data_IF_649052859165
#
_entry.id   IF_649052859165
#
_cell.length_a   1.000
_cell.length_b   1.000
_cell.length_c   1.000
_cell.angle_alpha   90.00
_cell.angle_beta   90.00
_cell.angle_gamma   90.00
#
_symmetry.space_group_name_H-M   'P 1'
#
loop_
_entity.id
_entity.type
_entity.pdbx_description
1 polymer ?
#
# COMPACT_ATOMS: atom_id res chain seq x y z
N UNK A 1 -8.71 2.07 29.20
CA UNK A 1 -9.23 1.64 27.67
C UNK A 1 -9.18 0.34 27.55
N UNK A 2 -10.60 -0.33 27.77
CA UNK A 2 -10.95 -1.53 27.32
C UNK A 2 -11.13 -1.29 25.72
N UNK A 3 -10.94 -2.85 25.29
CA UNK A 3 -11.30 -3.07 23.68
C UNK A 3 -12.27 -3.53 23.98
N UNK A 4 -13.74 -3.54 23.14
CA UNK A 4 -14.76 -3.82 22.80
C UNK A 4 -13.77 -6.11 22.27
N UNK A 5 -14.17 -6.58 23.18
CA UNK A 5 -14.20 -7.94 23.02
C UNK A 5 -14.68 -8.99 22.17
N UNK A 6 -16.30 -8.74 21.70
CA UNK A 6 -17.26 -9.22 21.23
C UNK A 6 -18.31 -8.38 20.86
N UNK A 7 -18.72 -8.30 19.42
CA UNK A 7 -20.07 -7.39 18.78
C UNK A 7 -20.88 -8.77 18.77
N UNK A 8 -22.19 -8.35 19.09
CA UNK A 8 -23.32 -9.41 18.81
C UNK A 8 -24.00 -8.71 18.19
N UNK A 9 -24.48 -10.00 16.80
CA UNK A 9 -25.61 -9.04 16.34
C UNK A 9 -26.87 -9.30 16.76
N UNK A 10 -28.16 -8.37 16.37
CA UNK A 10 -29.47 -8.60 17.04
C UNK A 10 -30.14 -9.21 17.42
N UNK A 11 -29.76 -10.51 15.80
CA UNK A 11 -30.36 -11.71 15.72
C UNK A 11 -30.38 -13.12 17.08
N UNK A 12 -28.82 -12.86 17.77
CA UNK A 12 -29.08 -13.29 18.97
C UNK A 12 -29.41 -12.58 20.39
N UNK A 13 -30.39 -11.75 20.16
CA UNK A 13 -30.86 -10.96 21.33
C UNK A 13 -31.30 -12.05 22.21
N UNK A 14 -32.22 -12.55 21.85
CA UNK A 14 -33.32 -13.64 22.10
C UNK A 14 -32.99 -14.35 22.61
N UNK A 15 -31.68 -15.31 22.25
CA UNK A 15 -30.89 -16.15 22.94
C UNK A 15 -30.23 -15.97 23.66
N UNK A 16 -29.44 -14.49 23.77
CA UNK A 16 -28.79 -13.98 25.18
C UNK A 16 -29.49 -13.58 27.02
N UNK A 17 -30.49 -13.26 26.15
CA UNK A 17 -31.62 -12.67 27.29
C UNK A 17 -32.39 -13.66 27.19
N UNK A 18 -32.34 -14.07 28.46
CA UNK A 18 -33.37 -15.35 29.33
C UNK A 18 -34.66 -14.85 30.17
N UNK A 19 -35.18 -13.81 29.60
CA UNK A 19 -36.58 -13.22 29.78
C UNK A 19 -36.79 -12.75 31.49
N UNK A 20 -35.67 -12.60 32.05
CA UNK A 20 -35.60 -11.96 33.71
C UNK A 20 -36.43 -10.20 33.64
N UNK A 21 -36.77 -10.05 34.31
CA UNK A 21 -37.09 -8.50 35.28
C UNK A 21 -35.88 -7.63 35.10
N UNK A 22 -36.79 -6.69 34.23
CA UNK A 22 -35.47 -5.70 34.11
C UNK A 22 -35.32 -4.83 35.78
N UNK A 23 -34.17 -4.20 36.21
CA UNK A 23 -34.58 -3.86 37.66
C UNK A 23 -34.26 -2.54 37.08
N UNK A 24 -35.33 -1.63 37.14
CA UNK A 24 -34.68 0.10 37.05
C UNK A 24 -34.18 0.60 38.08
N UNK A 25 -33.19 1.06 37.63
CA UNK A 25 -32.51 1.66 39.03
C UNK A 25 -32.77 3.30 38.60
N UNK A 26 -32.91 4.14 40.30
CA UNK A 26 -32.84 5.58 40.42
C UNK A 26 -32.39 6.61 39.32
N UNK A 27 -31.10 6.53 38.63
CA UNK A 27 -30.85 6.79 37.68
C UNK A 27 -31.25 6.81 35.89
N UNK A 28 -32.47 6.16 36.29
CA UNK A 28 -33.57 5.52 34.93
C UNK A 28 -32.90 4.29 34.23
N UNK A 29 -31.41 3.99 33.96
CA UNK A 29 -30.89 3.16 33.45
C UNK A 29 -31.53 1.58 34.21
N UNK A 30 -31.38 0.15 33.12
CA UNK A 30 -32.46 -0.84 33.46
C UNK A 30 -31.44 -1.90 33.73
N UNK A 31 -31.00 -2.67 34.99
CA UNK A 31 -30.19 -4.21 34.47
C UNK A 31 -30.79 -5.02 34.48
N UNK A 32 -30.71 -6.12 33.45
CA UNK A 32 -30.84 -7.30 32.19
C UNK A 32 -30.03 -7.99 32.85
N UNK A 33 -29.93 -9.47 33.60
CA UNK A 33 -29.23 -10.58 33.48
C UNK A 33 -29.72 -11.14 32.30
N UNK A 34 -28.10 -11.51 31.54
CA UNK A 34 -28.45 -12.09 30.13
C UNK A 34 -27.70 -13.69 30.27
N UNK A 35 -27.44 -14.13 30.25
CA UNK A 35 -26.26 -16.15 29.92
C UNK A 35 -24.90 -15.45 29.84
N UNK A 36 -24.47 -14.19 29.57
CA UNK A 36 -23.15 -13.89 29.75
C UNK A 36 -22.79 -13.14 30.90
N UNK A 37 -23.60 -12.28 31.72
CA UNK A 37 -23.51 -11.69 32.64
C UNK A 37 -24.73 -10.87 33.00
N UNK A 38 -24.41 -10.17 33.65
CA UNK A 38 -25.02 -8.74 34.19
C UNK A 38 -25.11 -7.64 32.90
N UNK A 39 -25.69 -7.20 32.36
CA UNK A 39 -26.04 -6.07 31.49
C UNK A 39 -26.89 -4.63 31.68
N UNK A 40 -26.55 -3.69 31.57
CA UNK A 40 -27.05 -2.78 31.95
C UNK A 40 -27.25 -1.91 30.38
N UNK A 41 -28.79 -1.61 30.15
CA UNK A 41 -29.32 -0.93 28.73
C UNK A 41 -30.20 0.09 29.36
N UNK A 42 -30.78 0.71 28.50
CA UNK A 42 -31.96 1.91 28.33
C UNK A 42 -31.08 3.03 28.66
N UNK A 43 -32.21 4.70 28.74
CA UNK A 43 -31.77 5.77 28.75
C UNK A 43 -32.30 6.49 30.30
N UNK A 44 -30.99 7.18 30.70
CA UNK A 44 -31.08 7.39 32.51
C UNK A 44 -30.28 9.01 32.44
N UNK A 45 -30.28 9.14 33.32
CA UNK A 45 -29.51 10.75 33.93
C UNK A 45 -28.53 9.75 34.62
N UNK A 46 -27.07 10.20 34.38
CA UNK A 46 -25.78 10.15 34.97
C UNK A 46 -25.92 11.48 35.84
N UNK A 47 -25.76 11.51 36.69
CA UNK A 47 -25.46 12.88 37.52
C UNK A 47 -23.57 12.95 37.52
N UNK A 48 -23.67 14.26 36.87
CA UNK A 48 -21.97 14.38 36.69
C UNK A 48 -21.28 15.22 37.67
N UNK A 49 -21.79 15.18 38.78
CA UNK A 49 -21.18 15.83 40.10
C UNK A 49 -21.16 15.11 41.30
N UNK A 50 -19.94 14.63 41.55
CA UNK A 50 -19.23 13.96 42.54
C UNK A 50 -17.81 13.84 42.36
N UNK A 51 -17.32 14.52 43.35
CA UNK A 51 -15.88 15.03 43.57
C UNK A 51 -15.59 14.31 45.49
N UNK A 52 -15.47 12.81 45.08
CA UNK A 52 -14.76 12.45 46.21
C UNK A 52 -14.00 10.87 46.12
N UNK A 53 -12.76 10.72 46.36
CA UNK A 53 -12.00 9.07 45.64
C UNK A 53 -12.71 8.19 46.50
N UNK A 54 -12.79 7.38 46.44
CA UNK A 54 -12.91 5.80 47.03
C UNK A 54 -13.86 5.36 46.68
N UNK A 55 -13.82 4.87 45.26
CA UNK A 55 -15.19 3.52 44.79
C UNK A 55 -14.82 3.19 43.40
N UNK A 56 -13.85 2.18 42.96
CA UNK A 56 -13.91 1.81 41.62
C UNK A 56 -15.09 2.24 40.24
N UNK A 57 -14.57 2.97 39.62
CA UNK A 57 -15.63 3.52 39.16
C UNK A 57 -15.75 2.51 37.93
N UNK A 58 -16.98 1.11 37.83
CA UNK A 58 -16.92 0.62 37.09
C UNK A 58 -17.36 1.70 35.70
N UNK A 59 -16.50 1.28 34.67
CA UNK A 59 -16.75 1.98 33.32
C UNK A 59 -18.69 2.29 33.02
N UNK A 60 -18.32 3.58 33.11
CA UNK A 60 -20.15 3.99 31.89
C UNK A 60 -19.43 4.71 31.00
N UNK A 61 -19.99 3.86 30.29
CA UNK A 61 -20.60 4.14 28.79
C UNK A 61 -21.55 4.76 28.76
N UNK A 62 -22.01 6.59 28.52
CA UNK A 62 -22.79 6.86 28.19
C UNK A 62 -22.93 7.66 26.54
N UNK A 63 -23.39 7.14 25.78
CA UNK A 63 -23.79 7.87 24.19
C UNK A 63 -24.70 9.16 24.80
N UNK A 64 -24.00 9.94 25.13
CA UNK A 64 -24.97 11.73 24.75
C UNK A 64 -25.11 11.90 23.42
N UNK A 65 -26.58 12.37 23.20
CA UNK A 65 -27.01 12.69 22.59
C UNK A 65 -25.95 13.65 21.23
N UNK A 66 -24.64 13.63 20.98
CA UNK A 66 -24.20 14.30 19.67
C UNK A 66 -24.64 13.89 18.37
N UNK A 67 -25.70 14.61 18.01
CA UNK A 67 -25.96 13.85 15.96
C UNK A 67 -25.46 12.46 15.77
N UNK A 68 -26.72 11.57 16.15
CA UNK A 68 -27.33 10.16 15.73
C UNK A 68 -27.28 10.46 14.24
N UNK A 69 -27.17 11.46 13.69
CA UNK A 69 -27.17 12.06 11.95
C UNK A 69 -25.72 11.93 11.52
N UNK A 70 -25.21 12.49 12.06
CA UNK A 70 -23.77 12.00 11.60
C UNK A 70 -22.97 10.61 11.64
N UNK A 71 -23.22 9.92 12.51
CA UNK A 71 -22.54 8.77 12.72
C UNK A 71 -23.65 7.97 12.02
N UNK A 72 -25.02 7.94 11.37
CA UNK A 72 -26.02 7.60 10.76
C UNK A 72 -25.53 7.75 9.24
N UNK A 73 -24.70 9.31 9.10
CA UNK A 73 -24.99 9.16 7.38
C UNK A 73 -23.32 8.44 7.05
N UNK A 74 -22.08 8.34 7.83
CA UNK A 74 -21.45 7.76 8.28
C UNK A 74 -21.49 5.84 8.03
N UNK A 75 -22.35 5.61 9.12
CA UNK A 75 -22.86 3.82 8.55
C UNK A 75 -23.76 3.74 7.04
N UNK A 76 -24.35 4.46 6.36
CA UNK A 76 -25.09 4.02 5.76
C UNK A 76 -24.34 4.71 4.50
N UNK A 77 -23.24 5.53 4.14
CA UNK A 77 -21.84 5.71 3.63
C UNK A 77 -20.98 4.25 3.05
N UNK A 78 -21.06 4.29 4.20
CA UNK A 78 -20.56 2.22 4.41
C UNK A 78 -21.59 1.08 4.21
N UNK A 79 -22.95 1.37 3.54
CA UNK A 79 -24.05 0.29 3.28
C UNK A 79 -23.76 0.85 1.76
N UNK A 80 -23.68 1.64 1.26
CA UNK A 80 -23.57 2.56 0.13
C UNK A 80 -22.64 1.78 -0.92
N UNK A 81 -22.49 0.49 -0.90
CA UNK A 81 -21.40 0.31 -2.35
C UNK A 81 -22.42 -0.17 -3.24
N UNK A 82 -22.59 1.14 -4.02
CA UNK A 82 -22.98 1.13 -5.39
C UNK A 82 -24.06 2.11 -6.14
N UNK A 83 -24.10 3.72 -4.95
CA UNK A 83 -24.57 5.21 -5.79
C UNK A 83 -23.40 6.30 -5.76
N UNK A 84 -22.65 6.27 -6.44
CA UNK A 84 -22.13 7.62 -6.65
C UNK A 84 -22.53 8.87 -6.80
N UNK A 85 -21.92 9.84 -6.12
CA UNK A 85 -22.60 10.85 -6.47
C UNK A 85 -21.42 11.25 -8.08
N UNK A 86 -22.39 12.17 -8.91
CA UNK A 86 -21.74 12.20 -9.72
C UNK A 86 -20.75 13.45 -10.35
N UNK A 87 -20.23 14.02 -9.22
CA UNK A 87 -19.77 15.17 -9.33
C UNK A 87 -18.03 15.35 -8.63
N UNK A 88 -17.47 14.19 -8.56
CA UNK A 88 -15.75 14.23 -8.68
C UNK A 88 -14.95 13.12 -8.68
N UNK A 89 -14.23 13.47 -9.85
CA UNK A 89 -13.46 12.25 -10.23
C UNK A 89 -13.19 11.68 -9.30
N UNK A 90 -13.35 10.01 -8.46
CA UNK A 90 -12.02 9.35 -7.64
C UNK A 90 -10.69 9.24 -8.43
N UNK A 91 -9.92 9.31 -7.68
CA UNK A 91 -8.38 8.99 -7.62
C UNK A 91 -8.44 7.26 -8.76
N UNK A 92 -9.35 6.34 -8.33
CA UNK A 92 -9.26 5.70 -8.78
C UNK A 92 -9.69 6.03 -10.27
N UNK A 93 -10.61 6.41 -10.61
CA UNK A 93 -11.18 6.72 -12.02
C UNK A 93 -10.05 7.48 -12.62
N UNK A 94 -9.17 8.50 -12.33
CA UNK A 94 -8.08 9.13 -13.01
C UNK A 94 -6.98 8.26 -13.22
N UNK A 95 -6.77 7.61 -12.43
CA UNK A 95 -5.45 6.18 -12.36
C UNK A 95 -6.07 5.44 -13.24
N UNK A 96 -7.28 5.39 -13.77
CA UNK A 96 -7.25 4.31 -14.43
C UNK A 96 -7.39 4.51 -16.15
N UNK A 97 -8.17 5.97 -15.79
CA UNK A 97 -8.02 7.32 -17.47
C UNK A 97 -6.66 7.49 -17.51
N UNK A 98 -5.34 7.56 -16.96
CA UNK A 98 -4.06 8.18 -17.24
C UNK A 98 -3.39 6.57 -17.65
N UNK A 99 -3.44 5.47 -16.61
CA UNK A 99 -2.94 4.46 -17.41
C UNK A 99 -3.76 3.76 -18.95
N UNK A 100 -4.59 3.93 -18.93
CA UNK A 100 -5.42 3.70 -20.60
C UNK A 100 -5.06 4.49 -21.60
N UNK A 101 -5.13 5.78 -21.15
CA UNK A 101 -4.43 6.83 -21.83
C UNK A 101 -2.76 6.48 -22.05
N UNK A 102 -1.83 6.14 -21.42
CA UNK A 102 -0.20 5.56 -21.70
C UNK A 102 -0.02 4.23 -22.13
N UNK A 103 -1.17 3.31 -21.71
CA UNK A 103 -0.81 1.58 -22.21
C UNK A 103 -0.01 1.77 -24.01
N UNK A 104 0.58 1.47 -24.45
CA UNK A 104 0.83 0.53 -25.58
C UNK A 104 1.48 -1.00 -25.30
N UNK A 105 1.31 -1.27 -26.82
CA UNK A 105 1.61 -2.82 -26.90
C UNK A 105 3.18 -2.61 -28.33
N UNK A 106 4.23 -3.08 -27.73
CA UNK A 106 5.07 -3.14 -28.56
C UNK A 106 5.62 -4.41 -28.77
N UNK A 107 5.48 -5.30 -29.69
CA UNK A 107 5.91 -6.49 -30.44
C UNK A 107 5.38 -7.73 -29.01
N UNK A 108 4.21 -7.24 -28.63
CA UNK A 108 3.82 -8.81 -27.49
C UNK A 108 4.66 -7.80 -26.15
N UNK A 109 5.33 -7.02 -25.73
CA UNK A 109 5.57 -6.08 -24.30
C UNK A 109 4.71 -4.96 -24.52
N UNK A 110 3.78 -5.14 -22.96
CA UNK A 110 3.00 -3.62 -22.70
C UNK A 110 4.39 -2.79 -22.17
N UNK A 111 3.84 -1.43 -22.39
CA UNK A 111 4.75 -0.70 -21.91
C UNK A 111 3.66 0.48 -21.59
N UNK A 112 3.79 1.20 -20.34
CA UNK A 112 2.83 1.96 -19.42
C UNK A 112 3.80 3.15 -19.10
N UNK A 113 3.02 4.15 -18.91
CA UNK A 113 2.99 5.92 -18.18
C UNK A 113 3.05 5.26 -16.67
N UNK A 114 3.62 6.55 -15.94
CA UNK A 114 3.30 6.53 -14.25
C UNK A 114 1.64 7.22 -14.07
N UNK A 115 0.97 6.93 -13.30
CA UNK A 115 -0.27 7.93 -12.99
C UNK A 115 -0.58 8.98 -12.06
N UNK A 116 0.57 10.12 -12.87
CA UNK A 116 0.60 11.28 -12.14
C UNK A 116 -0.59 11.99 -11.18
N UNK A 117 -0.58 12.18 -10.13
CA UNK A 117 -0.91 13.22 -9.50
C UNK A 117 -1.46 14.53 -10.24
N UNK A 118 -2.61 15.22 -10.05
CA UNK A 118 -2.65 16.54 -11.04
C UNK A 118 -1.14 17.62 -10.50
N UNK A 119 -0.94 17.92 -9.30
CA UNK A 119 0.03 18.79 -9.10
C UNK A 119 1.57 18.30 -10.55
N UNK A 120 1.15 17.15 -10.95
CA UNK A 120 2.20 16.99 -12.03
C UNK A 120 3.77 16.49 -11.69
N UNK A 121 3.20 16.10 -10.39
CA UNK A 121 5.13 15.34 -9.77
C UNK A 121 5.97 16.57 -9.99
N UNK A 122 5.93 17.79 -9.37
CA UNK A 122 6.82 18.28 -8.49
C UNK A 122 7.61 17.85 -7.85
N UNK A 123 8.92 16.67 -8.36
CA UNK A 123 9.75 15.97 -7.61
C UNK A 123 11.10 16.65 -7.06
N UNK A 124 11.00 17.01 -5.86
CA UNK A 124 12.00 17.74 -5.28
C UNK A 124 13.38 16.46 -5.33
N UNK A 125 14.54 17.47 -5.81
CA UNK A 125 15.68 16.86 -5.99
C UNK A 125 16.10 16.02 -4.40
N UNK A 126 16.31 15.13 -4.74
CA UNK A 126 16.90 14.12 -3.81
C UNK A 126 17.73 13.22 -3.84
N UNK A 127 19.22 13.69 -4.78
CA UNK A 127 20.14 13.22 -4.99
C UNK A 127 21.12 12.86 -3.36
N UNK A 128 21.23 14.05 -2.76
CA UNK A 128 22.13 14.37 -1.48
C UNK A 128 21.41 13.28 -0.84
N UNK A 129 20.25 13.08 -0.13
CA UNK A 129 19.78 11.73 0.63
C UNK A 129 20.31 10.56 0.05
N UNK A 130 19.93 10.39 -1.67
CA UNK A 130 20.28 8.88 -1.77
C UNK A 130 22.28 8.44 -1.64
N UNK A 131 22.50 10.01 -2.16
CA UNK A 131 24.34 9.95 -2.07
C UNK A 131 24.47 9.51 -0.50
N UNK A 132 24.19 10.31 0.32
CA UNK A 132 24.16 9.90 1.73
C UNK A 132 24.08 8.25 2.38
N UNK A 133 23.09 7.58 1.61
CA UNK A 133 22.94 6.24 2.21
C UNK A 133 23.25 5.39 1.35
N UNK A 134 23.11 5.80 0.09
CA UNK A 134 24.61 4.95 -0.49
C UNK A 134 26.32 4.67 0.09
N UNK A 135 26.59 6.05 0.25
CA UNK A 135 28.42 6.09 1.30
C UNK A 135 28.00 5.12 2.23
N UNK A 136 26.76 5.28 3.50
CA UNK A 136 26.34 4.65 4.13
C UNK A 136 26.64 2.89 4.11
N UNK A 137 26.10 2.65 3.05
CA UNK A 137 25.38 1.32 3.12
C UNK A 137 26.51 0.92 2.58
N UNK A 138 28.13 1.10 1.47
CA UNK A 138 28.75 0.88 1.11
C UNK A 138 29.48 0.31 2.45
N UNK A 139 30.01 1.76 3.04
CA UNK A 139 30.93 1.58 4.65
C UNK A 139 30.56 0.20 5.34
N UNK A 140 28.96 -0.20 5.24
CA UNK A 140 28.61 -1.25 5.73
C UNK A 140 29.25 -2.91 4.91
N UNK A 141 28.53 -2.86 4.01
CA UNK A 141 28.69 -3.56 2.96
C UNK A 141 30.15 -4.36 2.52
N UNK A 142 31.29 -3.32 2.84
CA UNK A 142 32.69 -3.61 2.92
C UNK A 142 32.68 -4.31 4.19
N UNK A 143 32.41 -4.59 4.79
CA UNK A 143 32.71 -5.65 5.85
C UNK A 143 32.12 -7.01 5.33
N UNK A 144 31.57 -7.28 4.35
CA UNK A 144 30.45 -8.62 4.08
C UNK A 144 30.94 -8.34 2.65
N UNK A 145 32.04 -9.11 1.87
CA UNK A 145 32.39 -9.05 0.79
C UNK A 145 31.59 -9.88 -0.38
N UNK A 146 30.55 -10.66 0.46
CA UNK A 146 29.88 -11.71 -0.14
C UNK A 146 28.52 -11.37 -0.75
N UNK A 147 28.18 -10.87 -0.03
CA UNK A 147 26.76 -9.66 -0.26
C UNK A 147 27.13 -8.66 -1.23
N UNK A 148 28.43 -7.92 -0.93
CA UNK A 148 28.86 -6.62 -2.10
C UNK A 148 28.94 -6.95 -3.24
N UNK A 149 29.51 -8.45 -3.40
CA UNK A 149 29.56 -8.77 -4.67
C UNK A 149 28.33 -9.43 -5.48
N UNK A 150 27.26 -10.02 -4.72
CA UNK A 150 26.38 -10.35 -5.40
C UNK A 150 25.16 -9.13 -5.37
N UNK A 151 25.54 -8.21 -4.65
CA UNK A 151 24.90 -6.69 -5.39
C UNK A 151 25.10 -6.14 -6.45
N UNK A 152 26.48 -5.86 -6.35
CA UNK A 152 27.05 -5.60 -8.15
C UNK A 152 26.71 -6.71 -9.02
N UNK A 153 26.88 -7.94 -8.76
CA UNK A 153 26.20 -8.56 -10.07
C UNK A 153 24.65 -8.58 -10.32
N UNK A 154 23.56 -8.34 -9.14
CA UNK A 154 22.45 -8.64 -9.49
C UNK A 154 22.40 -7.09 -10.70
N UNK A 155 22.99 -5.73 -10.41
CA UNK A 155 22.92 -4.85 -11.75
C UNK A 155 22.83 -5.29 -12.45
N UNK A 156 24.93 -5.85 -12.74
CA UNK A 156 25.10 -5.90 -14.08
C UNK A 156 24.25 -7.29 -14.69
N UNK A 157 23.74 -8.11 -14.09
CA UNK A 157 22.24 -8.61 -14.09
C UNK A 157 21.21 -8.30 -14.89
N UNK A 158 21.01 -6.94 -14.15
CA UNK A 158 19.86 -6.25 -14.78
C UNK A 158 20.06 -5.34 -16.07
N UNK A 159 21.60 -4.98 -16.44
CA UNK A 159 21.66 -4.20 -17.31
C UNK A 159 21.82 -5.02 -18.41
N UNK A 160 22.05 -6.47 -18.60
CA UNK A 160 22.16 -7.01 -19.67
C UNK A 160 20.85 -7.35 -19.99
N UNK A 161 20.11 -7.63 -19.03
CA UNK A 161 18.90 -7.66 -20.06
C UNK A 161 17.98 -6.88 -20.01
N UNK A 162 18.67 -5.27 -19.95
CA UNK A 162 17.90 -4.34 -20.29
C UNK A 162 16.77 -3.70 -19.56
N UNK A 163 16.81 -4.07 -18.25
CA UNK A 163 15.73 -3.69 -17.01
C UNK A 163 16.11 -2.30 -16.54
N UNK A 164 17.58 -2.16 -15.85
CA UNK A 164 18.22 -0.53 -16.11
C UNK A 164 18.89 -0.41 -16.75
N UNK A 165 19.25 0.64 -17.33
CA UNK A 165 19.97 1.64 -18.28
C UNK A 165 20.78 2.64 -17.43
N UNK A 166 22.03 2.90 -18.13
CA UNK A 166 22.76 4.13 -17.90
C UNK A 166 22.34 5.50 -18.48
N UNK A 167 22.09 6.12 -17.39
CA UNK A 167 21.43 7.74 -17.29
C UNK A 167 22.03 8.23 -18.39
N UNK A 168 23.46 8.07 -18.80
CA UNK A 168 24.38 8.57 -19.41
C UNK A 168 23.77 8.29 -20.98
N UNK A 169 23.59 7.40 -21.33
CA UNK A 169 22.86 7.04 -22.78
C UNK A 169 21.08 7.29 -22.82
N UNK A 170 20.88 7.78 -21.56
CA UNK A 170 19.42 8.56 -21.63
C UNK A 170 19.56 10.18 -21.41
N UNK A 171 18.60 10.85 -22.87
CA UNK A 171 17.88 11.85 -22.60
C UNK A 171 16.57 12.03 -21.64
N UNK A 172 16.68 11.63 -20.47
CA UNK A 172 15.35 12.04 -19.69
C UNK A 172 14.63 13.28 -20.06
N UNK A 173 13.66 13.79 -20.64
CA UNK A 173 13.19 14.72 -20.73
C UNK A 173 11.99 15.20 -19.69
N UNK A 174 11.83 14.01 -19.08
CA UNK A 174 10.88 14.18 -18.02
C UNK A 174 10.87 14.31 -16.04
N UNK A 175 10.34 13.70 -15.05
CA UNK A 175 10.78 14.08 -13.96
C UNK A 175 11.46 13.11 -13.34
N UNK A 176 12.76 13.61 -12.87
CA UNK A 176 13.79 13.33 -11.96
C UNK A 176 13.83 12.67 -10.54
N UNK A 177 14.00 11.54 -10.29
CA UNK A 177 13.83 11.49 -8.82
C UNK A 177 14.70 9.94 -8.66
N UNK A 178 15.53 10.22 -7.45
CA UNK A 178 16.68 8.66 -7.08
C UNK A 178 15.97 8.39 -6.47
N UNK A 179 15.74 6.90 -6.00
CA UNK A 179 15.19 5.83 -5.22
C UNK A 179 16.82 5.57 -4.47
N UNK A 180 16.90 6.02 -2.95
CA UNK A 180 17.37 5.10 -2.53
C UNK A 180 17.71 3.65 -2.54
N UNK A 181 18.24 2.78 -2.01
CA UNK A 181 18.39 1.32 -2.11
C UNK A 181 19.59 0.86 -1.20
N UNK A 182 18.67 -0.56 -0.32
CA UNK A 182 19.23 -1.59 0.36
C UNK A 182 19.82 -2.82 0.43
N UNK A 183 20.35 -3.61 0.64
CA UNK A 183 20.01 -5.31 0.62
C UNK A 183 19.15 -5.58 1.29
N UNK A 184 18.40 -6.77 0.95
CA UNK A 184 18.31 -7.48 2.30
C UNK A 184 18.67 -8.94 1.78
N UNK A 185 19.42 -9.57 2.87
CA UNK A 185 19.71 -10.38 2.83
C UNK A 185 18.44 -11.96 3.48
N UNK A 186 18.80 -12.62 2.68
CA UNK A 186 17.37 -14.01 3.14
C UNK A 186 19.11 -15.12 3.56
N UNK A 187 18.56 -15.55 4.57
CA UNK A 187 19.56 -16.45 5.08
C UNK A 187 18.70 -17.74 4.59
N UNK A 188 18.99 -18.89 4.12
CA UNK A 188 18.64 -19.74 3.34
C UNK A 188 17.89 -20.72 1.97
N UNK A 189 18.08 -19.25 1.15
CA UNK A 189 17.63 -19.76 -0.39
C UNK A 189 19.22 -20.05 -0.81
N UNK A 190 19.28 -21.42 -1.89
CA UNK A 190 20.48 -21.66 -2.72
C UNK A 190 20.78 -20.33 -3.49
N UNK A 191 19.88 -19.72 -4.65
CA UNK A 191 19.97 -19.22 -5.57
C UNK A 191 20.34 -17.82 -5.59
N UNK A 192 19.72 -17.12 -4.51
CA UNK A 192 19.61 -15.47 -4.53
C UNK A 192 19.64 -15.29 -3.15
N UNK A 193 20.97 -14.94 -2.95
CA UNK A 193 21.23 -14.72 -1.10
C UNK A 193 21.10 -13.13 -0.98
N UNK A 194 20.48 -12.56 -1.80
CA UNK A 194 20.14 -11.20 -1.69
C UNK A 194 19.17 -10.36 -2.21
N UNK A 195 18.10 -9.51 -1.99
CA UNK A 195 17.04 -8.77 -2.45
C UNK A 195 17.45 -7.35 -2.48
N UNK A 196 17.10 -6.39 -3.79
CA UNK A 196 17.29 -5.45 -3.45
C UNK A 196 16.13 -4.43 -3.33
N UNK A 197 15.90 -3.85 -2.51
CA UNK A 197 14.90 -3.13 -2.03
C UNK A 197 15.36 -1.37 -2.47
N UNK A 198 14.18 -0.37 -2.64
CA UNK A 198 14.36 0.29 -3.72
C UNK A 198 13.44 1.37 -2.89
N UNK A 199 13.65 2.57 -2.36
CA UNK A 199 12.75 3.37 -1.20
C UNK A 199 11.93 4.49 -2.44
N UNK A 200 10.88 4.54 -2.83
CA UNK A 200 10.22 5.73 -3.52
C UNK A 200 9.75 6.14 -2.60
N UNK A 201 9.94 6.43 -1.20
CA UNK A 201 9.12 7.11 -0.29
C UNK A 201 10.24 8.24 0.27
N UNK A 202 11.49 8.47 0.08
CA UNK A 202 12.65 9.16 0.12
C UNK A 202 12.31 10.53 -0.08
N UNK A 203 12.73 11.04 1.25
CA UNK A 203 12.32 12.85 1.32
C UNK A 203 13.59 13.41 1.43
N UNK A 204 14.23 14.47 1.14
CA UNK A 204 14.89 15.53 1.59
C UNK A 204 14.51 16.35 3.10
N UNK A 205 13.38 16.45 2.50
CA UNK A 205 12.85 17.05 4.00
C UNK A 205 11.15 17.06 4.18
N UNK A 206 10.47 17.13 5.18
CA UNK A 206 9.43 16.91 5.55
C UNK A 206 8.22 17.40 4.33
N UNK A 207 8.11 18.54 4.24
CA UNK A 207 7.82 19.40 3.39
C UNK A 207 7.90 18.89 1.79
N UNK A 208 8.80 18.19 1.48
CA UNK A 208 8.82 17.62 0.30
C UNK A 208 8.31 16.44 -0.40
N UNK A 209 8.09 16.22 -1.57
CA UNK A 209 7.61 15.18 -2.18
C UNK A 209 8.34 14.02 -2.74
N UNK A 210 7.98 12.68 -2.32
CA UNK A 210 8.65 11.50 -2.76
C UNK A 210 7.92 10.90 -3.93
N UNK A 211 8.42 10.30 -4.47
CA UNK A 211 7.69 9.87 -5.89
C UNK A 211 6.31 8.94 -5.20
N UNK A 212 6.40 8.45 -4.05
CA UNK A 212 5.07 7.66 -3.74
C UNK A 212 4.27 8.60 -3.11
N UNK A 213 4.27 9.87 -3.28
CA UNK A 213 3.17 10.61 -2.57
C UNK A 213 2.77 11.52 -4.24
N UNK A 214 3.78 11.53 -4.99
CA UNK A 214 3.01 12.23 -6.63
C UNK A 214 2.44 11.43 -7.31
N UNK A 215 2.00 9.75 -6.96
CA UNK A 215 2.06 8.88 -8.10
C UNK A 215 0.13 8.40 -7.23
N UNK A 216 -0.62 8.42 -8.02
CA UNK A 216 -1.93 7.34 -7.84
C UNK A 216 -1.37 6.17 -7.45
N UNK A 217 -2.34 5.49 -6.46
CA UNK A 217 -1.91 4.13 -5.73
C UNK A 217 -2.93 3.32 -6.57
N UNK A 218 -3.95 3.76 -6.81
CA UNK A 218 -5.58 3.30 -6.39
C UNK A 218 -5.43 2.86 -7.83
N UNK A 219 -6.69 1.94 -8.77
CA UNK A 219 -7.82 1.25 -7.82
C UNK A 219 -6.71 0.71 -7.38
N UNK A 220 -7.23 -0.43 -6.17
CA UNK A 220 -6.94 -2.05 -5.73
C UNK A 220 -7.77 -3.08 -6.68
N UNK A 221 -7.07 -3.01 -7.79
CA UNK A 221 -8.08 -3.91 -8.78
C UNK A 221 -7.64 -5.55 -8.76
N UNK A 222 -7.45 -5.83 -6.86
CA UNK A 222 -7.57 -7.45 -6.56
C UNK A 222 -8.56 -7.51 -6.69
N UNK A 223 -8.60 -9.05 -7.52
CA UNK A 223 -9.71 -10.10 -7.33
C UNK A 223 -10.27 -10.43 -6.07
N UNK A 224 -11.62 -10.46 -5.80
CA UNK A 224 -12.11 -10.48 -4.63
C UNK A 224 -12.17 -12.62 -4.14
N UNK A 225 -10.81 -12.61 -2.92
CA UNK A 225 -10.44 -13.87 -2.96
C UNK A 225 -11.63 -15.15 -2.62
N UNK A 226 -12.60 -14.49 -2.09
CA UNK A 226 -13.87 -15.17 -1.81
C UNK A 226 -14.36 -15.76 -2.98
N UNK A 227 -14.44 -14.54 -3.80
CA UNK A 227 -15.33 -15.23 -5.41
C UNK A 227 -13.86 -16.21 -6.02
N UNK A 228 -13.18 -15.88 -6.21
CA UNK A 228 -11.56 -16.50 -6.83
C UNK A 228 -11.48 -17.85 -5.72
N UNK A 229 -11.93 -18.39 -4.70
CA UNK A 229 -11.67 -19.42 -4.30
C UNK A 229 -12.92 -20.64 -4.07
N UNK A 230 -14.46 -19.63 -4.46
CA UNK A 230 -15.47 -20.29 -4.87
C UNK A 230 -14.98 -20.45 -5.76
N UNK A 231 -14.96 -19.97 -7.41
CA UNK A 231 -14.87 -20.22 -8.76
C UNK A 231 -13.39 -21.55 -9.10
N UNK A 232 -12.97 -21.57 -8.08
CA UNK A 232 -11.62 -23.07 -7.75
C UNK A 232 -12.38 -24.16 -7.73
N UNK A 233 -13.40 -24.10 -6.84
CA UNK A 233 -14.29 -25.10 -6.36
C UNK A 233 -15.17 -25.82 -7.23
N UNK A 234 -15.59 -24.68 -8.07
CA UNK A 234 -16.44 -25.48 -9.19
C UNK A 234 -15.90 -26.28 -10.42
N UNK A 235 -14.59 -25.66 -10.75
CA UNK A 235 -13.53 -26.56 -11.32
C UNK A 235 -13.00 -27.55 -11.47
N UNK A 236 -13.57 -28.98 -11.99
CA UNK A 236 -13.04 -30.10 -12.00
C UNK A 236 -11.06 -30.48 -11.80
N UNK A 237 -10.53 -29.25 -12.60
CA UNK A 237 -9.19 -28.93 -12.57
C UNK A 237 -8.60 -27.63 -12.52
N UNK A 238 -7.65 -27.44 -11.68
CA UNK A 238 -6.89 -25.99 -11.21
C UNK A 238 -5.52 -26.41 -11.82
N UNK A 239 -5.39 -25.14 -12.84
CA UNK A 239 -3.50 -24.74 -13.13
C UNK A 239 -3.15 -23.00 -12.16
N UNK A 240 -2.64 -23.48 -11.50
CA UNK A 240 -1.43 -22.54 -10.97
C UNK A 240 -0.29 -22.58 -11.75
N UNK A 241 -0.02 -21.20 -12.09
CA UNK A 241 0.94 -20.54 -12.38
C UNK A 241 1.97 -19.67 -11.71
N UNK A 242 3.22 -19.42 -11.33
CA UNK A 242 3.48 -18.14 -11.12
C UNK A 242 4.37 -17.45 -12.53
N UNK A 243 4.33 -16.01 -12.05
CA UNK A 243 4.81 -15.48 -13.42
C UNK A 243 6.00 -14.74 -12.73
N UNK A 244 7.16 -15.34 -12.98
CA UNK A 244 8.43 -14.73 -12.46
C UNK A 244 8.64 -13.53 -12.70
N UNK A 245 9.06 -12.60 -11.79
CA UNK A 245 9.33 -11.27 -12.00
C UNK A 245 8.48 -10.11 -12.96
N UNK A 246 7.01 -10.75 -12.71
CA UNK A 246 5.67 -9.97 -13.40
C UNK A 246 6.19 -8.62 -14.06
N UNK A 247 6.18 -7.74 -12.69
CA UNK A 247 6.75 -5.81 -12.66
C UNK A 247 7.73 -5.73 -13.72
N UNK A 248 8.71 -6.86 -14.08
CA UNK A 248 9.95 -6.71 -15.15
C UNK A 248 9.64 -6.98 -16.26
N UNK A 249 8.57 -7.64 -16.40
CA UNK A 249 8.40 -7.38 -18.21
C UNK A 249 7.33 -6.21 -18.73
N UNK A 250 6.82 -5.49 -17.89
CA UNK A 250 6.14 -4.15 -17.87
C UNK A 250 7.22 -3.19 -18.67
N UNK A 251 7.12 -2.47 -19.43
CA UNK A 251 7.90 -1.27 -20.13
C UNK A 251 7.70 -0.54 -19.57
N UNK A 252 8.40 0.57 -19.09
CA UNK A 252 8.57 2.13 -18.74
C UNK A 252 8.85 3.08 -20.01
N UNK A 253 7.58 3.84 -20.65
CA UNK A 253 8.10 4.86 -21.74
C UNK A 253 9.38 5.93 -20.88
N UNK A 254 10.17 6.27 -22.00
CA UNK A 254 11.40 6.69 -22.11
C UNK A 254 11.65 7.85 -21.28
N UNK A 255 10.27 8.65 -21.43
CA UNK A 255 10.06 10.14 -20.35
C UNK A 255 10.42 9.91 -19.23
N UNK A 256 9.39 8.94 -18.81
CA UNK A 256 8.49 8.67 -17.48
C UNK A 256 9.84 7.96 -16.46
N UNK A 257 10.87 7.35 -17.33
CA UNK A 257 12.18 6.81 -16.92
C UNK A 257 12.98 7.41 -15.92
N UNK A 258 13.26 8.81 -15.83
CA UNK A 258 13.68 9.53 -14.74
C UNK A 258 13.31 9.92 -13.66
N UNK A 259 12.44 9.48 -13.68
CA UNK A 259 11.15 9.07 -11.71
C UNK A 259 12.40 7.88 -11.07
N UNK A 260 12.47 6.96 -12.00
CA UNK A 260 12.87 5.57 -11.09
C UNK A 260 14.37 5.37 -11.50
N UNK A 261 15.22 6.50 -11.12
CA UNK A 261 16.67 6.89 -11.25
C UNK A 261 17.01 6.08 -9.74
N UNK A 262 18.53 5.32 -10.10
CA UNK A 262 19.14 5.46 -8.09
C UNK A 262 20.81 5.30 -8.76
N UNK A 263 21.50 5.16 -7.90
CA UNK A 263 23.03 5.29 -7.93
C UNK A 263 23.58 4.39 -7.42
N UNK A 264 25.04 4.00 -8.51
CA UNK A 264 26.04 3.28 -7.73
C UNK A 264 27.47 3.90 -8.08
N UNK A 265 27.95 2.62 -7.80
CA UNK A 265 29.69 2.98 -7.29
C UNK A 265 30.15 2.02 -9.12
N UNK A 266 31.03 2.18 -9.80
CA UNK A 266 31.54 1.79 -10.54
C UNK A 266 32.87 0.47 -10.34
N UNK A 267 33.43 1.31 -9.39
CA UNK A 267 34.49 0.17 -8.58
C UNK A 267 33.93 0.85 -7.11
N UNK A 268 33.75 -0.32 -6.21
CA UNK A 268 33.69 -0.06 -4.86
C UNK A 268 34.62 0.48 -3.74
N UNK A 269 36.16 0.33 -4.37
CA UNK A 269 37.70 0.71 -4.04
C UNK A 269 37.54 2.27 -4.32
N UNK A 270 37.45 2.74 -5.48
CA UNK A 270 37.25 4.39 -5.97
C UNK A 270 36.62 5.17 -5.54
N UNK A 271 36.88 6.68 -5.40
CA UNK A 271 36.40 7.26 -4.37
C UNK A 271 35.41 8.53 -5.75
N UNK A 272 35.68 8.12 -7.13
CA UNK A 272 35.84 9.14 -8.33
C UNK A 272 34.74 7.89 -9.35
N UNK A 273 33.85 7.73 -8.93
CA UNK A 273 33.12 6.34 -10.06
C UNK A 273 32.04 6.36 -9.49
N UNK A 274 31.13 7.24 -9.79
CA UNK A 274 29.95 7.33 -9.25
C UNK A 274 28.70 7.44 -10.46
N UNK A 275 28.01 6.78 -10.62
CA UNK A 275 27.12 5.94 -11.91
C UNK A 275 25.33 6.53 -11.53
N UNK A 276 24.81 6.99 -12.24
CA UNK A 276 23.00 7.00 -12.07
C UNK A 276 22.46 5.71 -13.06
N UNK A 277 21.45 5.28 -13.01
CA UNK A 277 21.00 4.24 -13.42
C UNK A 277 19.70 4.42 -13.80
N UNK A 278 18.51 3.84 -14.15
CA UNK A 278 17.06 4.57 -14.46
C UNK A 278 16.90 3.18 -15.11
N UNK A 279 15.26 2.46 -14.26
CA UNK A 279 14.71 1.68 -14.65
C UNK A 279 13.76 1.65 -16.04
N UNK A 280 14.44 0.64 -17.00
CA UNK A 280 13.44 0.72 -18.34
C UNK A 280 11.77 -0.05 -18.12
N UNK A 281 11.70 -0.75 -16.73
CA UNK A 281 11.03 -1.60 -16.91
C UNK A 281 10.30 -1.08 -15.05
N UNK A 282 9.01 -1.71 -14.97
CA UNK A 282 8.52 -1.02 -13.57
C UNK A 282 8.77 -1.92 -12.45
N UNK A 283 9.54 -0.88 -11.49
CA UNK A 283 10.12 -1.67 -10.65
C UNK A 283 9.42 -2.02 -9.07
N UNK A 284 10.10 -2.97 -8.42
CA UNK A 284 9.38 -2.84 -7.10
C UNK A 284 10.01 -1.45 -6.26
N UNK A 285 8.82 -1.35 -5.61
CA UNK A 285 8.96 -0.28 -4.12
C UNK A 285 8.15 0.80 -4.64
N UNK A 286 7.70 0.95 -5.82
CA UNK A 286 6.88 2.16 -6.23
C UNK A 286 5.23 1.87 -5.90
N UNK A 287 4.27 3.00 -5.21
CA UNK A 287 3.01 2.62 -4.67
C UNK A 287 2.82 1.94 -5.67
N UNK A 288 2.43 2.52 -7.15
CA UNK A 288 1.46 2.18 -8.61
C UNK A 288 2.03 1.24 -8.92
N UNK A 289 2.70 0.66 -8.62
CA UNK A 289 3.93 -0.20 -9.55
C UNK A 289 2.50 -1.69 -9.53
N UNK A 290 2.02 -2.31 -8.28
CA UNK A 290 0.82 -3.04 -8.14
C UNK A 290 0.02 -3.24 -8.96
N UNK A 291 -1.05 -1.43 -9.01
CA UNK A 291 -1.63 -1.53 -9.91
C UNK A 291 -1.66 -1.89 -11.23
N UNK A 292 -0.19 -0.81 -11.54
CA UNK A 292 -0.18 -1.16 -13.51
C UNK A 292 -0.03 -2.45 -13.52
N UNK A 293 0.73 -3.58 -12.88
CA UNK A 293 0.25 -5.08 -12.83
C UNK A 293 -0.86 -5.57 -13.13
N UNK A 294 -1.72 -4.92 -12.50
CA UNK A 294 -2.73 -5.64 -12.44
C UNK A 294 -3.78 -5.38 -13.30
N UNK A 295 -3.62 -3.76 -13.46
CA UNK A 295 -4.02 -3.54 -15.12
C UNK A 295 -4.38 -3.82 -16.08
N UNK A 296 -2.50 -4.12 -16.67
CA UNK A 296 -2.28 -4.61 -17.58
C UNK A 296 -2.71 -6.17 -17.63
N UNK A 297 -2.69 -6.56 -16.63
CA UNK A 297 -3.59 -8.30 -16.51
C UNK A 297 -5.08 -8.23 -17.16
N UNK A 298 -5.48 -7.32 -16.77
CA UNK A 298 -6.98 -6.96 -16.96
C UNK A 298 -7.18 -6.39 -18.71
N UNK A 299 -6.22 -5.79 -19.36
CA UNK A 299 -6.14 -5.65 -20.80
C UNK A 299 -5.86 -7.01 -21.32
N UNK A 300 -4.99 -7.79 -21.05
CA UNK A 300 -4.29 -8.75 -21.52
C UNK A 300 -5.61 -10.04 -21.73
N UNK A 301 -5.74 -9.93 -20.46
CA UNK A 301 -7.76 -11.20 -20.25
C UNK A 301 -8.40 -10.68 -21.48
N UNK A 302 -8.61 -9.03 -21.54
CA UNK A 302 -9.82 -8.96 -22.18
C UNK A 302 -9.28 -9.02 -23.62
N UNK A 303 -8.15 -9.01 -24.19
CA UNK A 303 -7.59 -8.89 -25.31
C UNK A 303 -7.26 -10.53 -26.37
N UNK A 304 -7.19 -11.55 -25.03
CA UNK A 304 -7.12 -12.88 -26.06
C UNK A 304 -7.62 -13.93 -25.62
N UNK A 305 -9.17 -13.53 -24.12
CA UNK A 305 -10.20 -14.55 -23.87
C UNK A 305 -11.31 -13.87 -24.24
#
# INVERSE_FOLDING_TARGET
>A
MLKPQILVSADYFHEIFRGGASTKFPSGFHLIRTCLGDMISGKGRSNRHSTSPKIKPANRYCCNEASAKDELEKFWSLELVGVRDPLLQTDDELAMKRFNESITNKDGRYYCGWPWKEDGGKLDCNFGPCMGRLKTSLKRLQKYPEVLRAYEKTFDEQLNMGIIEDVTNSQSEGPVYYMPHQPVVRPGRATTKIRIVYDASSKTRKEDHSLNDVLLRRPLLLANLCEVLLRVRLAPILITADVEKALLQIGLHDDQRGAVRFIWVKDVISSTNLRAFSFTRVPFGVISSPFLLNAILLVHRTIHI
#
